data_IF_380471204777
#
_entry.id   IF_380471204777
#
_cell.length_a   1.000
_cell.length_b   1.000
_cell.length_c   1.000
_cell.angle_alpha   90.00
_cell.angle_beta   90.00
_cell.angle_gamma   90.00
#
_symmetry.space_group_name_H-M   'P 1'
#
loop_
_entity.id
_entity.type
_entity.pdbx_description
1 polymer ?
#
# COMPACT_ATOMS: atom_id res chain seq x y z
N UNK A 1 4.44 5.32 0.70
CA UNK A 1 3.31 4.63 -0.13
C UNK A 1 2.68 5.36 -0.96
N UNK A 2 2.25 4.27 -1.90
CA UNK A 2 1.71 5.32 -3.03
C UNK A 2 -0.01 4.74 -3.12
N UNK A 3 -0.80 5.73 -4.19
CA UNK A 3 -2.29 4.91 -4.26
C UNK A 3 -2.56 3.75 -5.25
N UNK A 4 -1.49 3.99 -5.99
CA UNK A 4 -0.69 2.70 -6.83
C UNK A 4 0.74 2.65 -7.86
N UNK A 5 1.12 1.98 -8.23
CA UNK A 5 2.22 1.20 -7.90
C UNK A 5 3.07 2.50 -8.83
N UNK A 6 2.21 3.18 -9.93
CA UNK A 6 2.98 4.19 -10.59
C UNK A 6 2.48 5.38 -10.77
N UNK A 7 1.67 5.52 -9.33
CA UNK A 7 1.05 6.90 -9.23
C UNK A 7 2.16 8.08 -8.72
N UNK A 8 2.70 9.59 -8.96
CA UNK A 8 3.68 9.90 -8.42
C UNK A 8 3.53 11.01 -7.23
N UNK A 9 2.52 10.97 -6.50
CA UNK A 9 1.97 10.91 -5.31
C UNK A 9 2.43 9.91 -4.06
N UNK A 10 3.14 10.49 -3.40
CA UNK A 10 4.05 9.78 -2.24
C UNK A 10 3.27 10.30 -0.80
N UNK A 11 2.92 9.12 -0.35
CA UNK A 11 2.36 9.06 0.86
C UNK A 11 4.01 8.48 2.46
N UNK A 12 3.45 8.87 3.37
CA UNK A 12 4.37 8.45 4.63
C UNK A 12 3.38 8.53 6.00
N UNK A 13 3.44 7.20 6.16
CA UNK A 13 3.06 6.13 7.04
C UNK A 13 3.77 5.37 8.39
N UNK A 14 3.41 5.61 9.63
CA UNK A 14 4.08 4.69 10.24
C UNK A 14 3.82 3.22 10.10
N UNK A 15 4.43 2.39 10.59
CA UNK A 15 4.04 0.92 10.07
C UNK A 15 3.63 0.41 11.08
N UNK A 16 3.24 0.67 12.04
CA UNK A 16 2.49 0.63 13.09
C UNK A 16 0.79 1.38 12.54
N UNK A 17 0.68 2.20 11.75
CA UNK A 17 -1.16 1.99 10.95
C UNK A 17 -1.29 1.54 10.02
N UNK A 18 -0.36 0.31 9.63
CA UNK A 18 -0.38 0.07 8.56
C UNK A 18 -1.40 -1.52 9.01
N UNK A 19 -2.08 -2.12 8.29
CA UNK A 19 -3.17 -3.09 8.23
C UNK A 19 -2.89 -4.06 7.34
N UNK A 20 -3.46 -5.22 7.97
CA UNK A 20 -3.24 -6.22 6.18
C UNK A 20 -2.43 -6.13 5.57
N UNK A 21 -0.90 -6.32 5.70
CA UNK A 21 0.10 -6.47 4.80
C UNK A 21 0.09 -7.53 3.68
N UNK A 22 0.01 -7.29 2.33
CA UNK A 22 -0.10 -8.74 1.83
C UNK A 22 0.15 -8.51 0.10
N UNK A 23 0.68 -9.34 -0.08
CA UNK A 23 0.25 -9.58 -1.92
C UNK A 23 -1.04 -9.22 -2.73
N UNK A 24 -1.07 -8.33 -3.24
CA UNK A 24 -2.41 -8.33 -4.08
C UNK A 24 -1.80 -7.93 -5.95
N UNK A 25 -3.01 -7.69 -6.61
CA UNK A 25 -2.50 -7.99 -8.08
C UNK A 25 -3.86 -6.54 -8.13
N UNK A 26 -4.45 -6.64 -7.16
CA UNK A 26 -5.61 -4.93 -7.39
C UNK A 26 -5.23 -3.92 -7.12
N UNK A 27 -5.19 -3.11 -7.06
CA UNK A 27 -4.92 -1.98 -6.94
C UNK A 27 -5.71 -0.83 -5.78
N UNK A 28 -5.47 -0.27 -5.23
CA UNK A 28 -6.56 0.61 -4.21
C UNK A 28 -7.51 1.54 -5.62
N UNK A 29 -8.15 2.26 -4.53
CA UNK A 29 -8.97 3.04 -5.46
C UNK A 29 -9.81 2.69 -6.83
N UNK A 30 -9.06 2.91 -7.98
CA UNK A 30 -9.61 2.34 -9.33
C UNK A 30 -10.08 0.78 -9.29
N UNK A 31 -9.38 0.22 -8.58
CA UNK A 31 -9.24 -1.38 -8.81
C UNK A 31 -8.70 -1.87 -9.45
N UNK A 32 -7.35 -1.30 -10.24
CA UNK A 32 -6.90 -1.63 -11.44
C UNK A 32 -6.17 -2.97 -11.25
N UNK A 33 -6.07 -4.05 -11.85
CA UNK A 33 -5.82 -4.91 -11.88
C UNK A 33 -3.72 -4.31 -12.48
N UNK A 34 -3.12 -5.33 -11.97
CA UNK A 34 -1.44 -4.92 -11.97
C UNK A 34 -1.15 -6.60 -12.30
N UNK A 35 0.22 -6.03 -13.51
CA UNK A 35 0.73 -7.30 -14.26
C UNK A 35 1.28 -8.17 -13.48
N UNK A 36 2.18 -7.78 -12.03
CA UNK A 36 2.54 -8.75 -11.31
C UNK A 36 1.97 -8.30 -9.64
N UNK A 37 2.08 -9.19 -8.66
CA UNK A 37 1.72 -9.14 -7.67
C UNK A 37 2.82 -8.31 -7.07
N UNK A 38 2.11 -6.96 -6.17
CA UNK A 38 2.63 -5.62 -5.22
C UNK A 38 2.02 -6.10 -4.24
N UNK A 39 3.24 -5.63 -3.40
CA UNK A 39 2.68 -5.57 -1.63
C UNK A 39 1.43 -4.52 -1.35
N UNK A 40 1.37 -4.34 -0.73
CA UNK A 40 -0.37 -3.67 -0.53
C UNK A 40 -1.27 -3.61 1.15
N UNK A 41 -0.86 -2.91 1.43
CA UNK A 41 -1.62 -2.79 2.98
C UNK A 41 -2.55 -1.77 2.99
N UNK A 42 -3.40 -1.46 4.20
CA UNK A 42 -4.73 -0.72 4.56
C UNK A 42 -4.40 0.03 5.30
N UNK A 43 -4.74 1.45 5.29
CA UNK A 43 -4.45 2.89 5.89
C UNK A 43 -5.38 3.52 6.36
N UNK A 44 -5.83 4.17 7.65
CA UNK A 44 -7.00 5.14 7.82
C UNK A 44 -5.84 6.90 6.95
N UNK A 45 -6.96 7.13 5.89
CA UNK A 45 -6.60 8.50 5.61
C UNK A 45 -5.60 9.65 6.30
N UNK A 46 -6.25 9.59 7.30
CA UNK A 46 -5.73 11.21 8.42
C UNK A 46 -4.58 10.21 9.01
N UNK A 47 -4.28 9.22 9.11
CA UNK A 47 -2.20 8.50 8.93
C UNK A 47 -1.42 9.25 8.04
N UNK A 48 -1.89 9.62 7.01
CA UNK A 48 -0.71 9.40 5.71
C UNK A 48 -0.39 11.07 5.69
N UNK A 49 0.48 11.60 5.93
CA UNK A 49 1.00 12.76 5.42
C UNK A 49 1.97 12.57 3.80
N UNK A 50 1.87 14.16 3.81
CA UNK A 50 2.47 13.94 2.06
C UNK A 50 1.49 14.31 0.99
N UNK A 51 1.76 13.58 -0.10
CA UNK A 51 0.82 14.07 -1.01
C UNK A 51 0.35 12.37 -1.65
N UNK A 52 -0.30 11.68 -0.99
CA UNK A 52 -1.14 10.64 -1.63
C UNK A 52 -2.03 10.68 -2.29
N UNK A 53 -2.83 10.54 -3.79
CA UNK A 53 -3.83 10.98 -4.64
C UNK A 53 -4.88 10.42 -4.00
N UNK A 54 -5.60 10.69 -2.88
CA UNK A 54 -6.57 10.70 -2.11
C UNK A 54 -7.31 11.95 -1.65
N UNK A 55 -8.44 12.01 -1.31
CA UNK A 55 -9.13 13.17 -0.62
C UNK A 55 -10.22 12.33 -0.31
N UNK A 56 -11.01 13.28 1.03
CA UNK A 56 -12.13 12.94 1.73
C UNK A 56 -13.22 13.59 1.23
N UNK A 57 -13.13 14.00 -0.39
CA UNK A 57 -14.66 14.93 -0.86
C UNK A 57 -15.53 13.99 -1.58
N UNK A 58 -15.50 12.57 -1.00
CA UNK A 58 -16.40 11.32 -1.45
C UNK A 58 -17.08 11.23 -0.81
N UNK A 59 -16.93 11.19 0.61
CA UNK A 59 -17.62 11.48 1.95
C UNK A 59 -16.80 11.73 3.48
N UNK A 60 -17.30 11.91 4.54
CA UNK A 60 -16.63 12.11 5.70
C UNK A 60 -15.90 11.46 5.70
N UNK A 61 -14.72 11.29 6.29
CA UNK A 61 -13.31 10.83 6.57
C UNK A 61 -13.44 10.38 8.07
N UNK A 62 -12.34 9.41 8.39
CA UNK A 62 -11.30 9.44 7.36
C UNK A 62 -11.90 7.56 7.01
N UNK A 63 -10.87 7.67 6.17
CA UNK A 63 -11.16 6.52 5.16
C UNK A 63 -9.88 5.71 5.25
N UNK A 64 -10.20 3.84 5.07
CA UNK A 64 -9.62 2.93 5.32
C UNK A 64 -9.39 2.61 3.67
N UNK A 65 -8.08 3.00 3.47
CA UNK A 65 -7.29 3.14 2.02
C UNK A 65 -6.27 2.01 2.07
N UNK A 66 -6.53 1.34 0.80
CA UNK A 66 -5.11 0.38 0.01
C UNK A 66 -4.35 1.14 -0.40
N UNK A 67 -3.22 1.00 -0.02
CA UNK A 67 -1.83 1.55 -0.56
C UNK A 67 -0.76 0.69 -1.13
N UNK A 68 0.00 0.94 -2.07
CA UNK A 68 0.97 0.33 -2.56
C UNK A 68 2.63 0.37 -1.75
N UNK A 69 3.05 -0.47 -1.75
CA UNK A 69 4.41 -0.40 -1.32
C UNK A 69 5.52 -0.95 -2.39
N UNK A 70 6.24 -0.13 -2.59
CA UNK A 70 7.63 -0.26 -3.32
C UNK A 70 8.59 -0.09 -2.78
N UNK A 71 9.86 -0.88 -2.73
CA UNK A 71 11.36 -1.40 -2.47
C UNK A 71 11.91 0.22 -2.70
N UNK A 72 11.85 0.97 -3.82
CA UNK A 72 12.19 2.43 -4.09
C UNK A 72 12.13 3.12 -3.24
N UNK A 73 10.34 3.05 -2.38
CA UNK A 73 10.22 4.96 -1.77
C UNK A 73 10.65 4.03 -0.39
N UNK A 74 11.30 2.62 0.18
CA UNK A 74 11.77 2.13 1.71
C UNK A 74 12.64 1.70 1.46
N UNK A 75 13.94 2.42 2.73
CA UNK A 75 14.82 1.73 3.00
C UNK A 75 14.63 0.03 3.66
N UNK A 76 16.00 -0.35 3.49
CA UNK A 76 15.96 -1.54 3.35
C UNK A 76 15.58 -2.06 4.56
N UNK A 77 15.47 -1.27 5.80
CA UNK A 77 15.14 -2.05 7.04
C UNK A 77 13.12 -2.05 6.95
N UNK A 78 13.20 -0.81 6.39
CA UNK A 78 11.60 -0.88 6.27
C UNK A 78 10.89 -2.24 5.35
N UNK A 79 11.63 -1.89 4.45
CA UNK A 79 11.13 -3.02 3.27
C UNK A 79 11.14 -4.07 3.84
N UNK A 80 12.68 -5.14 4.20
CA UNK A 80 12.86 -6.39 4.97
C UNK A 80 11.33 -6.13 5.88
N UNK A 81 10.96 -5.21 6.72
CA UNK A 81 10.12 -5.15 8.08
C UNK A 81 9.07 -5.56 7.52
N UNK A 82 8.70 -5.29 5.92
CA UNK A 82 7.17 -4.85 5.44
C UNK A 82 6.95 -6.58 4.73
N UNK A 83 8.05 -7.15 4.31
CA UNK A 83 7.90 -8.71 3.70
C UNK A 83 7.56 -9.39 4.76
N UNK A 84 8.24 -9.25 5.90
CA UNK A 84 7.95 -10.46 7.14
C UNK A 84 6.50 -10.31 7.63
N UNK A 85 5.80 -9.18 7.36
CA UNK A 85 4.55 -8.92 7.96
C UNK A 85 4.14 -9.26 6.86
N UNK A 86 4.07 -9.52 5.58
CA UNK A 86 3.11 -9.99 4.71
C UNK A 86 3.59 -11.33 4.05
N UNK A 87 4.36 -11.91 4.85
CA UNK A 87 4.67 -13.23 4.50
C UNK A 87 4.91 -13.29 2.78
N UNK A 88 5.39 -14.45 2.59
CA UNK A 88 5.95 -15.25 1.07
C UNK A 88 4.65 -14.90 0.29
N UNK A 89 4.55 -14.40 -0.76
CA UNK A 89 3.59 -14.64 -1.56
C UNK A 89 3.05 -16.14 -1.81
N UNK A 90 1.92 -16.25 -1.58
CA UNK A 90 1.11 -17.43 -1.57
C UNK A 90 0.95 -17.60 -3.01
N UNK A 91 0.51 -16.96 -4.17
CA UNK A 91 0.25 -17.17 -5.52
C UNK A 91 1.63 -18.20 -5.93
N UNK A 92 2.95 -17.32 -5.45
CA UNK A 92 4.25 -17.93 -5.66
C UNK A 92 4.59 -19.32 -5.20
N UNK A 93 3.81 -19.70 -4.19
CA UNK A 93 3.80 -21.14 -3.71
C UNK A 93 3.05 -22.35 -4.34
N UNK A 94 2.55 -22.17 -5.17
CA UNK A 94 1.13 -22.92 -5.81
C UNK A 94 1.72 -23.10 -7.48
N UNK A 95 2.39 -22.36 -7.75
CA UNK A 95 3.02 -22.27 -9.04
C UNK A 95 4.71 -23.40 -9.66
#
# INVERSE_FOLDING_TARGET
VRRDWNDRGLGRVRWADLYAPQWDTISGGVQVENPLPLLHAYVWCDKVRGNLGHSCAHGPGPHNIKVCMLRDDNNHRIWRRLLDLAGPDRRLELS
#
